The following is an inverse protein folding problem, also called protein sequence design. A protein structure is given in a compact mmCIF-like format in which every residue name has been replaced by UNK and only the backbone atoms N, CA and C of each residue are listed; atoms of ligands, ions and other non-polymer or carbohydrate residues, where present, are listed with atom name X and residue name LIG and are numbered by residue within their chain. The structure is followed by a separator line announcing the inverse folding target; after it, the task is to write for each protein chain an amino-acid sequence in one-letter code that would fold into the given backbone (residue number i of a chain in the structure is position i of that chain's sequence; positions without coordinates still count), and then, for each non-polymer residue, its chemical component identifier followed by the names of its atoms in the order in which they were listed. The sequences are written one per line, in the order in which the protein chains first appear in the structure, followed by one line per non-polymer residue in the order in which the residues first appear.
data_IF_756822507093
#
_entry.id   IF_756822507093
#
_cell.length_a   1.000
_cell.length_b   1.000
_cell.length_c   1.000
_cell.angle_alpha   90.00
_cell.angle_beta   90.00
_cell.angle_gamma   90.00
#
_symmetry.space_group_name_H-M   'P 1'
#
loop_
_entity.id
_entity.type
_entity.pdbx_description
1 polymer ?
#
# COMPACT_ATOMS: atom_id res chain seq x y z
N UNK A 1 15.31 -9.48 -0.81
CA UNK A 1 14.40 -8.38 -1.82
C UNK A 1 14.38 -7.04 -1.26
N UNK A 2 14.88 -6.36 -1.16
CA UNK A 2 14.42 -4.97 -0.96
C UNK A 2 13.30 -4.17 -2.24
N UNK A 3 12.30 -4.20 -1.81
CA UNK A 3 11.16 -3.60 -2.28
C UNK A 3 11.31 -1.90 -2.14
N UNK A 4 11.07 -1.79 -3.36
CA UNK A 4 11.16 -0.35 -4.18
C UNK A 4 9.81 0.54 -3.99
N UNK A 5 8.75 0.06 -2.73
CA UNK A 5 7.71 0.23 -2.94
C UNK A 5 7.83 1.56 -1.41
N UNK A 6 6.90 2.16 -1.04
CA UNK A 6 6.83 2.68 0.41
C UNK A 6 6.92 1.85 1.22
N UNK A 7 7.62 1.63 2.35
CA UNK A 7 6.78 0.78 3.57
C UNK A 7 5.77 0.61 3.68
N UNK A 8 4.94 -0.59 4.11
CA UNK A 8 3.97 -0.08 4.67
C UNK A 8 3.64 -0.08 6.27
N UNK A 9 2.72 -0.21 7.24
CA UNK A 9 1.73 0.31 6.69
C UNK A 9 0.96 1.14 6.22
N UNK A 10 0.12 1.30 4.95
CA UNK A 10 -0.91 2.62 4.44
C UNK A 10 -2.05 2.58 4.79
N UNK A 11 -2.32 4.05 5.24
CA UNK A 11 -3.64 3.97 5.59
C UNK A 11 -4.19 5.61 4.77
N UNK A 12 -5.58 5.67 4.61
CA UNK A 12 -6.10 6.76 4.24
C UNK A 12 -6.14 7.95 5.23
N UNK A 13 -6.16 9.15 4.69
CA UNK A 13 -6.52 10.22 6.17
C UNK A 13 -6.89 11.24 5.26
N UNK A 14 -7.66 12.07 5.76
CA UNK A 14 -8.40 13.02 5.18
C UNK A 14 -8.16 14.40 6.53
N UNK A 15 -8.22 15.74 5.81
CA UNK A 15 -7.88 17.02 6.37
C UNK A 15 -8.70 18.00 6.16
N UNK A 16 -9.24 18.93 7.41
CA UNK A 16 -10.54 19.36 7.55
C UNK A 16 -10.83 20.28 6.15
N UNK A 17 -9.87 20.30 5.38
CA UNK A 17 -10.03 21.37 3.79
C UNK A 17 -10.55 20.46 2.92
N UNK A 18 -10.14 18.86 3.32
CA UNK A 18 -10.84 18.11 2.69
C UNK A 18 -9.70 17.65 1.60
N UNK A 19 -8.32 17.32 1.83
CA UNK A 19 -7.56 17.07 1.15
C UNK A 19 -7.29 15.25 1.81
N UNK A 20 -7.43 14.53 0.80
CA UNK A 20 -7.24 12.79 1.31
C UNK A 20 -6.06 12.20 0.17
N UNK A 21 -5.07 11.61 1.39
CA UNK A 21 -4.05 11.07 0.70
C UNK A 21 -3.97 9.76 1.96
N UNK A 22 -2.94 8.99 1.08
CA UNK A 22 -2.90 7.87 1.49
C UNK A 22 -1.01 7.66 2.51
N UNK A 23 -0.96 7.60 3.09
CA UNK A 23 0.47 7.68 4.16
C UNK A 23 0.81 6.46 5.42
N UNK A 24 1.90 6.28 5.94
CA UNK A 24 2.08 5.49 6.49
C UNK A 24 1.29 6.48 7.75
N UNK A 25 0.87 5.55 8.66
CA UNK A 25 0.24 5.82 10.24
C UNK A 25 1.28 6.21 11.45
N UNK A 26 2.63 5.45 11.16
CA UNK A 26 3.47 5.85 11.89
C UNK A 26 5.15 6.29 11.30
N UNK A 27 5.96 6.58 11.24
CA UNK A 27 7.03 7.16 10.87
C UNK A 27 6.74 8.77 10.29
N UNK A 28 6.60 9.56 10.73
CA UNK A 28 6.30 11.04 10.52
C UNK A 28 5.41 11.29 8.98
N UNK A 29 4.77 10.06 8.81
CA UNK A 29 3.68 10.14 7.86
C UNK A 29 4.62 9.98 6.27
N UNK A 30 4.95 8.91 6.03
CA UNK A 30 5.32 8.48 4.44
C UNK A 30 4.31 8.83 3.46
N UNK A 31 4.61 10.07 3.06
CA UNK A 31 3.84 10.26 1.69
C UNK A 31 3.58 8.89 0.29
N UNK A 32 2.90 7.92 0.25
CA UNK A 32 2.72 7.25 -0.56
C UNK A 32 1.92 8.36 -2.31
N UNK A 33 0.94 8.76 -1.96
CA UNK A 33 -0.30 9.47 -2.92
C UNK A 33 -1.19 10.28 -2.19
N UNK A 34 -1.33 11.38 -2.87
CA UNK A 34 -2.45 12.11 -2.52
C UNK A 34 -3.06 12.54 -4.00
N UNK A 35 -3.86 13.82 -4.25
CA UNK A 35 -4.42 14.13 -5.58
C UNK A 35 -3.94 15.40 -5.18
N UNK A 36 -3.89 15.97 -7.03
CA UNK A 36 -3.38 17.61 -6.86
C UNK A 36 -4.40 18.40 -6.90
N UNK A 37 -6.00 18.22 -6.90
CA UNK A 37 -7.05 19.07 -6.09
C UNK A 37 -8.04 18.30 -6.12
N UNK A 38 -9.36 18.52 -5.29
CA UNK A 38 -10.54 18.29 -4.92
C UNK A 38 -11.49 18.41 -6.29
N UNK A 39 -12.08 16.87 -6.30
CA UNK A 39 -13.26 17.60 -7.32
C UNK A 39 -13.03 17.00 -8.78
N UNK A 40 -14.04 16.61 -9.38
CA UNK A 40 -14.11 15.36 -10.54
C UNK A 40 -13.87 16.24 -12.19
N UNK A 41 -13.15 17.07 -12.13
CA UNK A 41 -12.50 18.11 -13.05
C UNK A 41 -10.82 17.12 -13.11
N UNK A 42 -11.13 15.77 -13.72
CA UNK A 42 -9.90 15.44 -13.98
C UNK A 42 -8.46 15.70 -12.38
N UNK A 43 -8.66 15.49 -11.43
CA UNK A 43 -7.70 15.51 -10.62
C UNK A 43 -7.15 14.02 -10.89
N UNK A 44 -5.70 14.66 -10.80
CA UNK A 44 -4.52 13.48 -10.72
C UNK A 44 -3.82 13.04 -9.66
N UNK A 45 -3.70 11.72 -9.53
CA UNK A 45 -2.83 11.19 -8.59
C UNK A 45 -1.33 11.53 -8.48
N UNK A 46 -0.90 12.00 -7.32
CA UNK A 46 0.46 12.14 -7.31
C UNK A 46 1.38 11.33 -6.49
N UNK A 47 2.48 11.05 -6.76
CA UNK A 47 3.40 10.04 -5.97
C UNK A 47 4.32 10.44 -5.31
N UNK A 48 4.80 10.30 -3.97
CA UNK A 48 6.28 10.59 -4.03
C UNK A 48 7.68 10.29 -4.34
N UNK A 49 8.16 10.80 -4.65
CA UNK A 49 9.91 10.37 -5.69
C UNK A 49 10.27 10.84 -4.10
N UNK A 50 11.63 9.69 -4.47
CA UNK A 50 12.45 9.99 -3.03
C UNK A 50 13.92 10.43 -3.69
N UNK A 51 14.87 11.36 -3.68
CA UNK A 51 15.72 11.69 -4.34
C UNK A 51 17.05 10.55 -3.50
N UNK A 52 17.29 9.56 -4.21
CA UNK A 52 18.30 8.54 -3.57
C UNK A 52 17.46 7.55 -2.97
N UNK A 53 18.55 6.49 -2.54
CA UNK A 53 17.93 5.40 -2.43
C UNK A 53 17.36 5.03 -0.90
N UNK A 54 17.23 6.60 0.31
CA UNK A 54 16.78 6.25 1.63
C UNK A 54 15.05 6.30 1.82
N UNK A 55 14.51 5.50 1.13
CA UNK A 55 13.09 5.69 1.30
C UNK A 55 12.69 5.18 2.41
N UNK A 56 12.12 5.72 3.34
CA UNK A 56 11.10 6.32 4.11
C UNK A 56 12.22 6.78 5.47
N UNK A 57 12.91 7.88 5.33
CA UNK A 57 13.48 8.44 6.19
C UNK A 57 13.36 9.80 5.81
N UNK A 58 13.74 10.09 4.43
CA UNK A 58 13.72 11.57 4.13
C UNK A 58 11.77 11.69 3.65
N UNK A 59 11.24 12.45 3.71
CA UNK A 59 9.89 12.42 2.95
C UNK A 59 10.18 12.95 1.75
N UNK A 60 9.66 11.84 0.50
CA UNK A 60 9.50 12.75 -1.08
C UNK A 60 8.51 13.90 -1.36
N UNK A 61 9.31 14.00 -2.12
CA UNK A 61 8.52 15.09 -2.95
C UNK A 61 7.46 14.50 -3.91
N UNK A 62 6.05 15.07 -4.00
CA UNK A 62 5.07 14.87 -4.83
C UNK A 62 5.34 15.19 -6.33
N UNK A 63 5.03 13.95 -6.70
CA UNK A 63 4.51 14.37 -8.39
C UNK A 63 3.49 13.80 -9.23
N UNK A 64 3.10 14.60 -10.14
CA UNK A 64 1.80 13.95 -11.25
C UNK A 64 2.42 12.70 -11.80
N UNK A 65 1.73 11.81 -11.43
CA UNK A 65 1.79 10.64 -11.82
C UNK A 65 2.34 10.02 -13.38
N UNK A 66 2.18 10.85 -13.95
CA UNK A 66 3.08 10.50 -15.36
C UNK A 66 4.81 11.06 -15.29
N UNK A 67 4.66 12.15 -14.50
CA UNK A 67 6.69 12.42 -13.80
C UNK A 67 7.09 11.61 -13.09
N UNK A 68 6.16 10.77 -12.06
CA UNK A 68 6.65 9.76 -11.20
C UNK A 68 7.03 8.33 -12.10
N UNK A 69 6.94 8.74 -13.11
CA UNK A 69 7.12 7.42 -14.01
C UNK A 69 5.35 6.20 -14.18
N UNK A 70 4.46 7.07 -13.91
CA UNK A 70 3.32 6.51 -14.11
C UNK A 70 2.94 5.01 -13.91
N UNK A 71 2.49 4.29 -14.87
CA UNK A 71 2.59 2.58 -14.43
C UNK A 71 4.01 1.71 -13.96
N UNK A 72 4.90 2.72 -14.05
CA UNK A 72 6.07 1.73 -13.63
C UNK A 72 6.48 2.14 -11.82
N UNK A 73 5.83 3.33 -11.61
CA UNK A 73 6.16 3.62 -9.96
C UNK A 73 5.59 2.67 -9.27
N UNK A 74 6.55 2.24 -7.95
CA UNK A 74 6.37 1.17 -7.79
C UNK A 74 5.18 1.04 -6.61
N UNK A 75 5.32 2.38 -6.57
CA UNK A 75 3.53 2.49 -5.55
C UNK A 75 2.53 2.35 -6.10
N UNK A 76 2.60 3.09 -7.50
CA UNK A 76 1.11 2.99 -8.49
C UNK A 76 1.53 1.29 -8.94
N UNK A 77 2.48 0.79 -8.75
CA UNK A 77 2.36 -0.99 -9.36
C UNK A 77 1.65 -1.78 -8.07
N UNK A 78 2.13 -1.38 -7.26
CA UNK A 78 1.50 -2.32 -6.10
C UNK A 78 -0.21 -2.07 -5.99
N UNK A 79 -0.25 -0.71 -5.64
CA UNK A 79 -1.75 -0.30 -5.85
C UNK A 79 -2.43 -1.46 -6.62
N UNK A 80 -2.07 -1.16 -7.86
CA UNK A 80 -2.49 -1.53 -8.83
C UNK A 80 -2.75 -3.19 -9.24
N UNK A 81 -1.67 -4.16 -8.47
CA UNK A 81 -1.74 -5.14 -8.28
C UNK A 81 -2.41 -5.42 -6.99
N UNK A 82 -3.22 -4.95 -6.21
CA UNK A 82 -4.16 -5.79 -5.01
C UNK A 82 -4.50 -6.38 -5.40
N UNK A 83 -5.61 -6.59 -6.53
CA UNK A 83 -6.47 -7.66 -6.86
C UNK A 83 -5.50 -8.70 -6.72
N UNK A 84 -4.70 -9.32 -7.69
CA UNK A 84 -4.23 -10.32 -7.92
C UNK A 84 -3.33 -10.78 -6.52
N UNK A 85 -2.98 -9.72 -5.47
CA UNK A 85 -2.36 -10.23 -4.48
C UNK A 85 -3.33 -10.61 -2.98
N UNK A 86 -4.79 -10.36 -3.28
CA UNK A 86 -5.54 -10.58 -2.58
C UNK A 86 -5.69 -11.90 -2.61
N UNK A 87 -6.43 -12.55 -4.44
CA UNK A 87 -6.34 -14.02 -4.57
C UNK A 87 -5.27 -14.85 -4.46
N UNK A 88 -4.03 -14.17 -5.12
CA UNK A 88 -2.70 -15.23 -3.89
C UNK A 88 -2.78 -15.71 -2.71
N UNK A 89 -3.10 -14.25 -1.38
CA UNK A 89 -3.67 -15.00 -0.41
C UNK A 89 -4.42 -15.17 -0.03
N UNK A 90 -5.87 -15.51 -0.56
CA UNK A 90 -6.67 -16.75 -0.50
C UNK A 90 -6.21 -18.07 -0.83
N UNK A 91 -5.78 -17.94 -1.89
CA UNK A 91 -4.84 -19.63 -2.53
C UNK A 91 -4.47 -19.44 -1.73
N UNK A 92 -3.29 -19.22 -1.12
CA UNK A 92 -2.34 -19.21 -0.16
C UNK A 92 -2.98 -20.05 1.06
N UNK A 93 -4.17 -19.45 1.88
CA UNK A 93 -5.10 -19.65 3.07
C UNK A 93 -5.70 -20.96 2.65
N UNK A 94 -5.91 -21.23 1.83
CA UNK A 94 -6.77 -22.81 1.33
C UNK A 94 -5.86 -23.75 1.21
N UNK A 95 -4.87 -23.75 0.89
CA UNK A 95 -3.47 -24.54 -0.08
C UNK A 95 -3.13 -24.87 2.13
N UNK A 96 -2.51 -23.88 2.95
CA UNK A 96 -2.10 -23.77 4.48
C UNK A 96 -2.95 -24.77 5.27
N UNK A 97 -4.41 -24.45 4.71
CA UNK A 97 -6.02 -25.50 5.44
C UNK A 97 -5.35 -26.64 5.78
N UNK A 98 -5.03 -27.44 4.72
CA UNK A 98 -4.87 -29.10 4.01
C UNK A 98 -3.33 -29.30 5.01
N UNK A 99 -2.65 -28.60 5.31
CA UNK A 99 -1.25 -29.25 6.09
C UNK A 99 -1.49 -29.06 7.33
N UNK A 100 -0.33 -30.37 7.68
CA UNK A 100 -0.20 -30.68 9.25
C UNK A 100 -0.14 -29.24 10.16
N UNK A 101 -1.00 -28.73 11.28
CA UNK A 101 -0.78 -28.25 12.16
C UNK A 101 0.99 -27.93 13.04
N UNK A 102 1.81 -27.25 12.49
CA UNK A 102 2.91 -26.66 12.89
C UNK A 102 2.95 -25.38 13.48
N UNK A 103 3.59 -25.06 14.12
CA UNK A 103 4.26 -23.39 14.70
C UNK A 103 4.07 -22.71 13.63
N UNK A 104 4.57 -22.64 12.58
CA UNK A 104 5.10 -21.67 11.34
C UNK A 104 3.84 -21.81 10.42
N UNK A 105 3.16 -23.06 10.56
CA UNK A 105 1.69 -22.88 9.66
C UNK A 105 0.49 -22.00 10.26
N UNK A 106 1.01 -22.09 11.43
CA UNK A 106 -0.12 -21.64 12.31
C UNK A 106 -0.16 -19.66 12.29
N UNK A 107 1.24 -19.01 12.69
CA UNK A 107 1.79 -18.17 12.03
C UNK A 107 1.87 -17.18 10.64
N UNK A 108 1.92 -17.84 9.73
CA UNK A 108 1.72 -17.87 8.38
C UNK A 108 -0.18 -17.54 8.29
N UNK A 109 -0.68 -18.78 8.74
CA UNK A 109 -2.43 -18.44 8.53
C UNK A 109 -2.68 -17.00 9.12
N UNK A 110 -2.49 -16.45 10.55
CA UNK A 110 -2.55 -15.53 11.06
C UNK A 110 -2.12 -14.63 10.21
N UNK A 111 -0.99 -14.26 9.70
CA UNK A 111 -0.78 -13.44 8.93
C UNK A 111 -1.57 -12.91 7.52
N UNK A 112 -2.01 -14.27 6.94
CA UNK A 112 -2.92 -14.64 5.81
C UNK A 112 -4.59 -13.53 6.25
N UNK A 113 -4.69 -14.21 7.09
CA UNK A 113 -5.97 -14.01 7.86
C UNK A 113 -5.83 -12.33 7.75
N UNK A 114 -4.80 -11.69 8.76
CA UNK A 114 -5.16 -10.50 8.75
C UNK A 114 -5.01 -9.93 7.79
N UNK A 115 -4.27 -10.44 6.54
CA UNK A 115 -4.59 -9.54 5.17
C UNK A 115 -5.59 -9.45 4.96
N UNK A 116 -6.04 -10.99 4.42
CA UNK A 116 -7.33 -10.72 3.83
C UNK A 116 -8.30 -10.16 4.59
N UNK A 117 -8.69 -9.96 6.03
CA UNK A 117 -9.77 -9.32 6.80
C UNK A 117 -9.30 -7.55 6.39
N UNK A 118 -8.22 -7.01 6.54
CA UNK A 118 -7.52 -5.98 6.06
C UNK A 118 -8.36 -5.52 4.60
N UNK A 119 -8.14 -6.43 3.75
CA UNK A 119 -8.23 -5.87 2.13
C UNK A 119 -10.10 -6.44 2.25
N UNK A 120 -10.46 -6.91 3.08
CA UNK A 120 -11.84 -7.36 2.80
C UNK A 120 -12.85 -5.95 3.54
N UNK A 121 -12.06 -5.10 4.41
CA UNK A 121 -12.66 -4.06 5.47
C UNK A 121 -13.06 -5.33 6.77
N UNK A 122 -12.95 -5.90 6.90
CA UNK A 122 -13.38 -7.63 8.04
C UNK A 122 -12.58 -6.94 9.57
N UNK A 123 -11.18 -6.36 9.28
CA UNK A 123 -10.43 -5.52 10.39
C UNK A 123 -11.16 -4.24 10.62
N UNK A 124 -11.70 -4.23 11.69
CA UNK A 124 -12.12 -2.65 12.22
C UNK A 124 -11.18 -2.73 13.49
#
# INVERSE_FOLDING_TARGET
MSSKHTPGPWHWFEREDGHVYLATPDRGRLYVMDFARKGMRGATPRFALWPGEDRGRLGGIMHDFLEAGGTLHPDARLIAAAPELLEAAQAAWNCIAELPSTQARVEVAELLLAAIAKATGGAQ
#
